data_IF_099509925391
#
_entry.id   IF_099509925391
#
_cell.length_a   1.000
_cell.length_b   1.000
_cell.length_c   1.000
_cell.angle_alpha   90.00
_cell.angle_beta   90.00
_cell.angle_gamma   90.00
#
_symmetry.space_group_name_H-M   'P 1'
#
loop_
_entity.id
_entity.type
_entity.pdbx_description
1 polymer ?
#
# COMPACT_ATOMS: atom_id res chain seq x y z
N UNK A 1 -53.16 5.46 17.41
CA UNK A 1 -52.16 5.10 18.27
C UNK A 1 -50.99 4.21 17.75
N UNK A 2 -51.76 3.05 17.71
CA UNK A 2 -50.64 1.82 17.09
C UNK A 2 -49.57 1.88 15.65
N UNK A 3 -50.37 2.76 14.53
CA UNK A 3 -50.16 3.29 13.32
C UNK A 3 -48.67 4.28 13.54
N UNK A 4 -48.89 5.31 14.61
CA UNK A 4 -47.87 6.10 15.25
C UNK A 4 -46.35 4.85 15.24
N UNK A 5 -46.80 4.23 16.06
CA UNK A 5 -45.62 3.61 17.04
C UNK A 5 -44.57 2.87 16.04
N UNK A 6 -45.67 1.99 14.85
CA UNK A 6 -45.00 0.93 13.90
C UNK A 6 -44.20 2.16 12.87
N UNK A 7 -45.09 3.25 12.53
CA UNK A 7 -44.13 4.01 11.72
C UNK A 7 -42.54 4.58 12.33
N UNK A 8 -42.78 4.55 13.53
CA UNK A 8 -41.18 4.85 14.54
C UNK A 8 -40.64 3.96 13.98
N UNK A 9 -41.16 3.03 14.50
CA UNK A 9 -40.36 1.41 14.66
C UNK A 9 -39.60 1.30 13.17
N UNK A 10 -40.44 1.39 11.59
CA UNK A 10 -39.87 1.08 10.63
C UNK A 10 -38.82 2.31 10.67
N UNK A 11 -39.20 3.56 10.98
CA UNK A 11 -37.86 4.34 10.75
C UNK A 11 -36.99 4.56 11.55
N UNK A 12 -37.14 3.95 12.51
CA UNK A 12 -35.81 3.76 13.53
C UNK A 12 -35.18 2.25 12.64
N UNK A 13 -35.46 1.48 12.32
CA UNK A 13 -35.44 0.34 11.50
C UNK A 13 -34.59 0.67 10.04
N UNK A 14 -35.01 1.58 9.82
CA UNK A 14 -34.21 2.34 8.30
C UNK A 14 -32.88 3.13 8.87
N UNK A 15 -32.96 3.95 9.85
CA UNK A 15 -31.94 4.85 10.35
C UNK A 15 -31.14 3.49 10.89
N UNK A 16 -31.01 3.00 11.27
CA UNK A 16 -30.24 1.80 12.56
C UNK A 16 -28.97 1.39 11.04
N UNK A 17 -29.66 1.02 10.50
CA UNK A 17 -29.12 0.37 8.74
C UNK A 17 -27.98 1.31 7.90
N UNK A 18 -27.49 2.39 8.79
CA UNK A 18 -26.03 3.18 8.36
C UNK A 18 -25.08 1.92 8.22
N UNK A 19 -24.73 1.57 6.49
CA UNK A 19 -23.66 0.73 6.78
C UNK A 19 -22.59 1.49 6.92
N UNK A 20 -21.87 1.37 7.86
CA UNK A 20 -20.20 2.12 8.06
C UNK A 20 -19.56 1.93 6.71
N UNK A 21 -18.96 3.15 5.95
CA UNK A 21 -18.18 2.92 5.37
C UNK A 21 -16.74 2.22 5.99
N UNK A 22 -16.33 1.09 5.70
CA UNK A 22 -15.55 0.97 5.76
C UNK A 22 -13.72 1.61 5.39
N UNK A 23 -13.51 2.71 5.99
CA UNK A 23 -12.52 3.39 5.25
C UNK A 23 -10.98 2.24 5.15
N UNK A 24 -10.04 2.97 4.67
CA UNK A 24 -8.61 1.81 4.81
C UNK A 24 -7.98 2.69 6.08
N UNK A 25 -8.26 1.82 6.87
CA UNK A 25 -7.51 1.98 8.08
C UNK A 25 -6.23 2.47 8.18
N UNK A 26 -5.81 3.53 8.11
CA UNK A 26 -4.58 3.97 7.89
C UNK A 26 -4.09 4.73 9.02
N UNK A 27 -2.44 3.84 9.71
CA UNK A 27 -1.55 5.06 10.51
C UNK A 27 -1.24 6.64 9.80
N UNK A 28 -1.73 7.24 9.70
CA UNK A 28 -0.81 8.95 9.07
C UNK A 28 0.68 8.61 9.92
N UNK A 29 1.65 9.26 9.53
CA UNK A 29 2.74 9.25 9.48
C UNK A 29 2.47 10.39 11.12
N UNK A 30 2.99 10.17 12.15
CA UNK A 30 3.34 11.45 13.41
C UNK A 30 3.99 12.40 12.31
N UNK A 31 3.68 13.98 12.83
CA UNK A 31 4.74 14.97 12.01
C UNK A 31 5.86 14.58 12.71
N UNK A 32 6.60 13.92 11.88
CA UNK A 32 8.14 13.91 12.65
C UNK A 32 8.77 15.07 12.22
N UNK A 33 9.22 15.48 13.27
CA UNK A 33 10.59 17.20 12.82
C UNK A 33 11.38 17.02 11.74
N UNK A 34 11.19 17.46 11.12
CA UNK A 34 11.98 17.88 9.94
C UNK A 34 13.44 17.18 9.68
N UNK A 35 13.42 16.43 9.90
CA UNK A 35 14.85 15.33 9.44
C UNK A 35 14.44 15.28 7.89
N UNK A 36 15.14 16.08 7.37
CA UNK A 36 15.12 15.55 5.57
C UNK A 36 15.60 14.14 5.64
N UNK A 37 14.89 12.51 5.52
CA UNK A 37 14.91 11.57 5.18
C UNK A 37 16.17 11.35 3.08
N UNK A 38 17.51 11.45 3.77
CA UNK A 38 17.61 11.43 2.61
C UNK A 38 17.90 9.68 1.82
N UNK A 39 16.55 9.68 1.58
CA UNK A 39 16.59 8.81 1.09
C UNK A 39 17.33 8.50 -0.77
N UNK A 40 18.27 7.87 -0.17
CA UNK A 40 19.19 6.81 -1.66
C UNK A 40 18.17 6.96 -2.91
N UNK A 41 18.07 7.83 -4.34
CA UNK A 41 17.50 7.77 -4.71
C UNK A 41 16.99 6.59 -5.49
N UNK A 42 18.12 5.21 -5.65
CA UNK A 42 17.59 3.98 -5.61
C UNK A 42 16.46 3.15 -5.03
N UNK A 43 16.53 3.51 -3.84
CA UNK A 43 15.66 3.37 -2.63
C UNK A 43 13.69 3.52 -2.77
N UNK A 44 13.71 4.71 -3.77
CA UNK A 44 12.32 5.20 -4.15
C UNK A 44 12.30 5.04 -5.17
N UNK A 45 10.77 4.04 -5.46
CA UNK A 45 9.96 4.43 -6.01
C UNK A 45 8.74 5.15 -6.61
N UNK A 46 8.80 5.89 -7.54
CA UNK A 46 7.59 6.82 -7.81
C UNK A 46 7.00 6.50 -8.58
N UNK A 47 5.50 6.78 -8.09
CA UNK A 47 4.14 6.69 -9.09
C UNK A 47 3.76 7.58 -9.23
N UNK A 48 3.38 8.29 -10.27
CA UNK A 48 2.72 9.33 -10.61
C UNK A 48 1.45 9.20 -11.55
N UNK A 49 0.61 9.69 -10.94
CA UNK A 49 -0.90 9.86 -11.73
C UNK A 49 -0.75 10.91 -12.54
N UNK A 50 -1.06 11.01 -13.68
CA UNK A 50 -1.15 12.34 -15.10
C UNK A 50 -2.70 12.84 -14.68
N UNK A 51 -2.75 13.66 -15.03
CA UNK A 51 -4.28 14.47 -15.53
C UNK A 51 -5.18 13.39 -16.18
N UNK A 52 -4.59 12.44 -17.18
CA UNK A 52 -5.36 11.91 -18.09
C UNK A 52 -5.36 9.79 -17.21
N UNK A 53 -5.48 10.45 -15.90
CA UNK A 53 -5.77 8.95 -15.15
C UNK A 53 -4.18 7.55 -15.11
N UNK A 54 -2.84 8.22 -16.01
CA UNK A 54 -2.18 7.08 -16.97
C UNK A 54 -1.20 7.46 -15.26
N UNK A 55 -0.54 5.96 -15.07
CA UNK A 55 -0.08 5.84 -14.29
C UNK A 55 1.74 5.73 -14.72
N UNK A 56 2.45 6.54 -14.36
CA UNK A 56 4.37 6.66 -14.62
C UNK A 56 5.30 6.02 -13.37
N UNK A 57 5.45 5.71 -13.97
CA UNK A 57 6.66 4.96 -12.85
C UNK A 57 8.13 5.47 -12.96
N UNK A 58 8.72 6.02 -12.24
CA UNK A 58 10.19 6.77 -12.21
C UNK A 58 9.88 7.80 -13.11
N UNK A 59 8.97 8.71 -13.61
CA UNK A 59 8.75 9.84 -14.71
C UNK A 59 9.09 9.43 -15.92
N UNK A 60 9.16 7.91 -16.37
CA UNK A 60 9.50 7.39 -17.55
C UNK A 60 8.37 6.30 -18.16
N UNK A 61 8.23 5.49 -17.69
CA UNK A 61 7.64 4.03 -17.96
C UNK A 61 6.06 4.24 -17.69
N UNK A 62 5.00 4.17 -18.58
CA UNK A 62 3.35 3.84 -18.51
C UNK A 62 3.54 2.59 -18.28
N UNK A 63 3.02 2.40 -16.93
CA UNK A 63 2.35 0.69 -16.47
C UNK A 63 1.05 0.87 -16.04
N UNK A 64 0.65 -0.50 -17.21
CA UNK A 64 -0.91 -0.35 -16.46
C UNK A 64 -1.32 -0.46 -15.19
N UNK A 65 -2.38 -0.64 -14.76
CA UNK A 65 -3.20 -0.65 -13.57
C UNK A 65 -2.66 -2.68 -13.19
N UNK A 66 -2.74 -3.57 -13.96
CA UNK A 66 -3.02 -4.88 -13.65
C UNK A 66 -1.22 -5.30 -13.43
N UNK A 67 -0.60 -4.29 -13.98
CA UNK A 67 1.21 -4.69 -13.87
C UNK A 67 1.66 -3.67 -12.74
N UNK A 68 0.86 -2.73 -12.09
CA UNK A 68 1.42 -1.72 -11.22
C UNK A 68 1.80 -3.16 -9.92
N UNK A 69 1.03 -3.68 -9.35
CA UNK A 69 1.60 -4.77 -8.76
C UNK A 69 2.72 -5.13 -8.80
N UNK A 70 2.94 -6.08 -9.63
CA UNK A 70 4.34 -7.08 -10.08
C UNK A 70 5.50 -5.77 -9.83
N UNK A 71 5.45 -4.23 -10.27
CA UNK A 71 6.22 -3.63 -10.48
C UNK A 71 6.29 -3.50 -9.06
N UNK A 72 5.87 -2.89 -8.44
CA UNK A 72 6.10 -2.34 -6.55
C UNK A 72 6.26 -3.87 -6.04
N UNK A 73 6.32 -5.09 -6.41
CA UNK A 73 6.55 -6.26 -5.60
C UNK A 73 8.32 -6.35 -6.02
N UNK A 74 8.14 -6.31 -7.61
CA UNK A 74 9.86 -6.42 -7.99
C UNK A 74 11.00 -5.16 -7.23
N UNK A 75 10.40 -4.21 -7.37
CA UNK A 75 11.15 -3.42 -7.02
C UNK A 75 11.75 -3.23 -5.00
N UNK A 76 10.46 -3.74 -4.47
CA UNK A 76 10.96 -4.01 -2.79
C UNK A 76 11.62 -5.42 -2.98
N UNK A 77 11.26 -6.06 -3.30
CA UNK A 77 11.92 -7.53 -3.33
C UNK A 77 12.89 -7.80 -3.81
N UNK A 78 13.52 -6.78 -4.68
CA UNK A 78 14.66 -6.90 -5.62
C UNK A 78 16.31 -7.11 -4.57
N UNK A 79 16.45 -6.80 -3.59
CA UNK A 79 17.55 -7.62 -2.46
C UNK A 79 19.14 -7.08 -3.45
N UNK A 80 18.62 -5.76 -3.63
CA UNK A 80 20.05 -5.03 -5.04
C UNK A 80 21.68 -4.95 -3.73
N UNK A 81 21.59 -5.18 -2.18
CA UNK A 81 22.83 -5.25 -1.93
C UNK A 81 23.52 -7.21 -1.43
N UNK A 82 22.28 -8.12 -1.98
CA UNK A 82 22.83 -9.18 -1.25
C UNK A 82 22.43 -9.77 -0.40
N UNK A 83 22.24 -9.00 0.88
CA UNK A 83 21.83 -8.88 2.15
C UNK A 83 20.90 -9.14 2.93
N UNK A 84 19.65 -9.23 2.24
CA UNK A 84 18.57 -9.92 2.18
C UNK A 84 18.35 -11.36 2.17
N UNK A 85 18.33 -12.28 3.09
CA UNK A 85 17.99 -13.64 3.38
C UNK A 85 16.71 -14.29 2.45
N UNK A 86 15.43 -13.68 2.75
CA UNK A 86 14.34 -13.97 2.06
C UNK A 86 13.61 -13.30 1.06
N UNK A 87 14.53 -12.18 0.32
CA UNK A 87 13.96 -11.81 -1.07
C UNK A 87 14.21 -12.78 -2.05
N UNK A 88 13.42 -12.58 -3.25
CA UNK A 88 13.79 -13.88 -4.28
C UNK A 88 14.03 -12.32 -5.65
N UNK A 89 14.35 -11.72 -5.39
CA UNK A 89 14.88 -9.85 -6.54
C UNK A 89 15.52 -10.76 -7.23
N UNK A 90 15.96 -9.77 -8.35
CA UNK A 90 17.15 -10.30 -9.26
C UNK A 90 18.26 -9.14 -8.81
N UNK A 91 18.51 -8.50 -8.22
CA UNK A 91 19.70 -7.76 -7.22
C UNK A 91 19.86 -6.20 -8.86
N UNK A 92 19.38 -6.11 -8.92
CA UNK A 92 18.86 -4.55 -10.23
C UNK A 92 19.71 -3.81 -9.22
N UNK A 93 20.34 -3.07 -9.87
CA UNK A 93 21.06 -1.86 -9.56
C UNK A 93 20.27 -0.55 -9.60
N UNK A 94 19.18 -0.51 -10.08
CA UNK A 94 18.09 0.59 -10.29
C UNK A 94 16.91 0.35 -9.40
N UNK A 95 17.05 -1.12 -8.71
CA UNK A 95 15.89 -1.02 -7.86
C UNK A 95 16.07 -1.06 -6.21
N UNK A 96 15.24 -1.15 -5.46
CA UNK A 96 15.59 -1.46 -3.85
C UNK A 96 17.05 -1.65 -3.42
N UNK A 97 17.46 -1.71 -2.44
CA UNK A 97 18.69 -2.20 -2.04
C UNK A 97 18.14 -3.11 -0.93
N UNK A 98 16.94 -3.14 -0.18
CA UNK A 98 16.25 -3.87 0.77
C UNK A 98 15.13 -3.66 0.99
N UNK A 99 14.18 -4.55 1.21
CA UNK A 99 12.55 -4.12 1.32
C UNK A 99 12.50 -3.25 2.71
N UNK A 100 13.50 -3.09 3.70
CA UNK A 100 13.46 -2.38 5.11
C UNK A 100 13.78 -0.76 4.32
N UNK A 101 14.20 -0.80 3.07
CA UNK A 101 15.02 0.56 2.74
C UNK A 101 14.03 1.32 1.52
N UNK A 102 13.35 0.35 0.94
CA UNK A 102 12.11 0.37 0.23
C UNK A 102 11.34 1.30 0.12
N UNK A 103 11.10 2.09 -0.49
CA UNK A 103 9.92 3.78 -0.55
C UNK A 103 9.13 3.46 -1.53
N UNK A 104 8.15 3.63 -1.80
CA UNK A 104 7.00 4.03 -2.49
C UNK A 104 6.23 5.13 -2.36
N UNK A 105 6.21 6.33 -3.39
CA UNK A 105 5.83 7.51 -3.52
C UNK A 105 4.71 7.48 -4.30
N UNK A 106 4.03 7.98 -3.72
CA UNK A 106 2.59 8.06 -4.63
C UNK A 106 2.31 9.11 -4.98
N UNK A 107 2.25 9.90 -6.54
CA UNK A 107 1.80 11.46 -6.59
C UNK A 107 0.51 11.52 -6.96
N UNK A 108 -0.30 12.16 -7.12
CA UNK A 108 -1.74 12.50 -7.83
C UNK A 108 -1.64 14.22 -8.26
N UNK A 109 -1.82 14.06 -10.15
CA UNK A 109 -2.29 15.64 -10.27
C UNK A 109 -3.60 15.83 -9.89
N UNK A 110 -3.60 16.90 -9.64
CA UNK A 110 -5.44 17.98 -9.59
C UNK A 110 -6.00 17.36 -10.38
N UNK A 111 -6.23 17.08 -11.82
CA UNK A 111 -7.24 16.12 -12.60
C UNK A 111 -7.28 14.98 -12.10
N UNK A 112 -6.79 13.99 -11.43
CA UNK A 112 -6.99 12.10 -10.67
C UNK A 112 -8.08 12.53 -10.59
N UNK A 113 -8.75 11.26 -11.33
CA UNK A 113 -10.19 10.80 -10.52
C UNK A 113 -9.67 9.93 -9.00
N UNK A 114 -10.76 10.00 -7.87
CA UNK A 114 -10.33 9.64 -6.47
C UNK A 114 -10.30 7.79 -6.95
N UNK A 115 -11.05 7.73 -7.92
CA UNK A 115 -11.81 5.93 -7.83
C UNK A 115 -10.21 5.54 -8.40
N UNK A 116 -9.35 6.24 -9.70
CA UNK A 116 -8.34 5.83 -10.27
C UNK A 116 -7.03 5.77 -9.10
N UNK A 117 -6.97 6.93 -8.56
CA UNK A 117 -6.11 7.11 -7.02
C UNK A 117 -6.43 5.81 -5.94
N UNK A 118 -7.48 5.47 -5.31
CA UNK A 118 -7.81 4.31 -4.76
C UNK A 118 -7.63 3.11 -5.39
N UNK A 119 -8.07 2.69 -6.59
CA UNK A 119 -7.08 1.51 -7.48
C UNK A 119 -6.16 1.15 -7.57
N UNK A 120 -5.05 3.17 -7.37
CA UNK A 120 -3.63 2.74 -7.43
C UNK A 120 -3.13 2.14 -6.01
N UNK A 121 -3.84 2.32 -4.97
CA UNK A 121 -3.03 2.70 -3.72
C UNK A 121 -3.53 0.79 -3.31
N UNK A 122 -4.79 0.43 -3.74
CA UNK A 122 -5.54 -1.15 -3.58
C UNK A 122 -4.17 -1.79 -4.33
N UNK A 123 -3.72 -1.12 -5.28
CA UNK A 123 -2.26 -3.16 -6.27
C UNK A 123 -1.34 -2.51 -5.10
N UNK A 124 -1.12 -1.09 -4.82
CA UNK A 124 0.42 -1.36 -4.35
C UNK A 124 0.21 -2.00 -2.76
N UNK A 125 -0.67 -1.82 -2.13
CA UNK A 125 -1.75 -2.84 -0.92
C UNK A 125 -1.37 -3.93 -1.08
N UNK A 126 -2.09 -4.61 -2.40
CA UNK A 126 -2.10 -5.91 -2.89
C UNK A 126 -0.37 -6.42 -2.74
N UNK A 127 0.35 -5.68 -3.26
CA UNK A 127 1.72 -6.00 -3.63
C UNK A 127 2.43 -6.14 -2.40
N UNK A 128 2.35 -5.38 -1.55
CA UNK A 128 2.95 -5.34 -0.12
C UNK A 128 2.19 -7.01 1.04
N UNK A 129 0.86 -7.10 0.45
CA UNK A 129 0.19 -8.34 0.96
C UNK A 129 1.20 -9.50 0.50
N UNK A 130 0.99 -9.40 -1.11
CA UNK A 130 1.48 -11.08 -1.67
C UNK A 130 2.99 -10.88 -1.22
N UNK A 131 3.80 -9.97 -0.72
CA UNK A 131 5.15 -10.28 -0.34
C UNK A 131 5.14 -10.62 0.98
N UNK A 132 4.23 -10.52 2.28
CA UNK A 132 3.83 -10.54 3.59
C UNK A 132 3.69 -12.26 3.64
N UNK A 133 3.19 -12.85 2.63
CA UNK A 133 2.12 -13.87 2.03
C UNK A 133 3.16 -14.75 1.75
N UNK A 134 3.80 -14.15 1.06
CA UNK A 134 4.98 -15.74 0.85
C UNK A 134 5.96 -15.84 1.92
N UNK A 135 6.76 -14.79 2.88
CA UNK A 135 7.22 -14.46 3.90
C UNK A 135 6.91 -15.88 5.23
N UNK A 136 5.63 -14.99 5.24
CA UNK A 136 4.48 -16.07 6.35
C UNK A 136 4.63 -17.54 6.31
N UNK A 137 4.37 -17.83 4.85
CA UNK A 137 3.85 -19.25 4.10
C UNK A 137 5.44 -19.94 3.86
N UNK A 138 6.68 -19.48 4.01
CA UNK A 138 8.27 -19.96 4.21
C UNK A 138 8.16 -20.26 5.51
N UNK A 139 8.55 -19.01 6.31
CA UNK A 139 8.75 -19.00 7.74
C UNK A 139 7.69 -19.57 8.54
N UNK A 140 6.55 -19.39 8.60
CA UNK A 140 5.76 -19.65 9.78
C UNK A 140 4.38 -21.28 9.05
N UNK A 141 4.50 -21.31 7.80
CA UNK A 141 3.69 -22.68 7.05
C UNK A 141 2.31 -22.11 7.80
N UNK A 142 1.88 -20.71 7.68
CA UNK A 142 1.11 -20.29 7.40
C UNK A 142 0.14 -19.16 6.78
N UNK A 143 -0.70 -19.05 6.42
CA UNK A 143 -1.38 -17.70 5.87
C UNK A 143 -1.51 -16.38 6.63
N UNK A 144 -1.05 -15.12 5.85
CA UNK A 144 -1.07 -14.23 6.76
C UNK A 144 -2.22 -14.02 7.72
N UNK A 145 -3.70 -14.36 7.59
CA UNK A 145 -4.92 -14.65 8.35
C UNK A 145 -4.03 -15.46 9.51
N UNK A 146 -3.99 -16.52 9.36
CA UNK A 146 -3.74 -17.58 10.95
C UNK A 146 -2.38 -17.31 11.90
N UNK A 147 -1.92 -15.63 11.41
CA UNK A 147 -0.57 -15.47 12.35
C UNK A 147 -1.26 -15.59 13.48
N UNK A 148 -0.39 -15.37 14.22
CA UNK A 148 -0.73 -14.64 15.46
C UNK A 148 -0.25 -13.20 15.74
N UNK A 149 -0.01 -12.65 17.07
CA UNK A 149 -0.22 -10.84 16.79
C UNK A 149 1.65 -10.99 16.76
N UNK A 150 2.57 -11.67 17.30
CA UNK A 150 4.01 -11.73 17.36
C UNK A 150 4.70 -11.94 16.03
N UNK A 151 3.63 -13.22 15.59
CA UNK A 151 4.21 -13.45 14.37
C UNK A 151 3.82 -12.47 13.37
N UNK A 152 2.80 -11.67 13.00
CA UNK A 152 2.36 -10.18 12.52
C UNK A 152 3.11 -9.55 12.44
N UNK A 153 3.71 -9.38 13.41
CA UNK A 153 4.46 -8.13 13.83
C UNK A 153 6.01 -8.11 13.09
N UNK A 154 6.37 -9.52 12.99
CA UNK A 154 7.58 -10.32 12.46
C UNK A 154 7.70 -9.95 10.83
N UNK A 155 6.48 -10.02 10.24
CA UNK A 155 6.25 -9.82 8.79
C UNK A 155 6.68 -8.76 8.50
N UNK A 156 5.58 -7.87 10.01
CA UNK A 156 5.76 -6.27 8.87
C UNK A 156 7.14 -5.74 9.40
N UNK A 157 7.68 -6.11 9.69
CA UNK A 157 9.16 -5.37 10.31
C UNK A 157 9.84 -5.78 9.11
N UNK A 158 9.74 -7.54 8.63
CA UNK A 158 10.70 -7.93 7.33
C UNK A 158 9.85 -7.10 6.15
N UNK A 159 8.91 -6.49 5.87
CA UNK A 159 8.48 -5.84 4.77
C UNK A 159 7.21 -5.01 5.32
N UNK A 160 7.91 -3.81 5.56
CA UNK A 160 7.20 -2.62 6.55
C UNK A 160 6.14 -2.02 5.37
N UNK A 161 5.73 -1.42 5.72
CA UNK A 161 4.85 -0.94 4.23
C UNK A 161 4.82 0.54 4.77
N UNK A 162 5.51 1.32 3.62
CA UNK A 162 6.32 2.85 3.59
C UNK A 162 5.54 3.13 2.07
N UNK A 163 5.35 4.26 2.83
CA UNK A 163 4.38 4.70 1.05
C UNK A 163 3.89 6.21 1.63
N UNK A 164 4.52 7.02 0.97
CA UNK A 164 4.50 8.57 1.02
C UNK A 164 3.80 8.85 -0.16
N UNK A 165 2.48 9.78 0.29
CA UNK A 165 2.03 10.29 -0.33
C UNK A 165 2.21 11.79 -0.69
N UNK A 166 1.70 12.60 -1.81
CA UNK A 166 2.61 13.90 -1.55
C UNK A 166 1.67 14.36 -3.45
N UNK A 167 0.75 15.27 -2.75
CA UNK A 167 0.04 15.85 -4.24
C UNK A 167 0.99 17.00 -5.18
N UNK A 168 0.90 16.98 -6.20
CA UNK A 168 1.75 17.45 -7.29
C UNK A 168 1.04 19.16 -7.00
N UNK A 169 1.50 20.29 -6.73
CA UNK A 169 1.57 22.03 -6.63
C UNK A 169 1.12 22.04 -8.40
#
# INVERSE_FOLDING_TARGET
>A
MADIAFLLLIFFLVTTTISGDVGINRKLPRESDNTIIDYHQRNLLQIMLNNTNEIMVNGRDIVPIDNLKNVVKDFIDNNGDGSCTYCNGKQRTDSSVNPNKAVVSLQSGNLTTYEKYIAVQDEITKAYYELRQVYAKNKFKKEVGDLTKDEMKQVQEVYPFILSEAETR
#
